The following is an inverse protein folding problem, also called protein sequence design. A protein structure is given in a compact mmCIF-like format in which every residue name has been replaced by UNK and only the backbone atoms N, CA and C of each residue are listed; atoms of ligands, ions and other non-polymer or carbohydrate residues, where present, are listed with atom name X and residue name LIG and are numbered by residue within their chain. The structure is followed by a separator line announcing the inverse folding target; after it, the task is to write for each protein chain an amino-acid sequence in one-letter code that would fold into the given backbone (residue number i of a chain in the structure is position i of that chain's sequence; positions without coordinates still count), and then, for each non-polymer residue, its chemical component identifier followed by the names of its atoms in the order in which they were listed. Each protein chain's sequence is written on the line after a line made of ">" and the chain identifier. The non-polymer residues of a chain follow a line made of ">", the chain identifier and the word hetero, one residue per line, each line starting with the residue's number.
data_IF_889981511506
#
_entry.id   IF_889981511506
#
_cell.length_a   1.000
_cell.length_b   1.000
_cell.length_c   1.000
_cell.angle_alpha   90.00
_cell.angle_beta   90.00
_cell.angle_gamma   90.00
#
_symmetry.space_group_name_H-M   'P 1'
#
loop_
_entity.id
_entity.type
_entity.pdbx_description
1 polymer ?
#
# COMPACT_ATOMS: atom_id res chain seq x y z
N UNK A 1 41.63 -31.21 32.71
CA UNK A 1 40.35 -30.86 33.51
C UNK A 1 39.27 -30.09 33.23
N UNK A 2 38.10 -30.32 32.91
CA UNK A 2 37.03 -29.52 32.62
C UNK A 2 36.92 -28.48 33.04
N UNK A 3 36.63 -27.29 32.94
CA UNK A 3 36.32 -25.78 33.48
C UNK A 3 34.64 -26.17 33.77
N UNK A 4 33.95 -26.42 34.87
CA UNK A 4 32.68 -26.05 35.34
C UNK A 4 32.05 -24.94 34.68
N UNK A 5 31.43 -24.48 34.24
CA UNK A 5 31.10 -23.12 33.97
C UNK A 5 29.95 -23.03 35.35
N UNK A 6 30.48 -21.45 35.93
CA UNK A 6 29.88 -21.03 36.51
C UNK A 6 28.64 -20.63 37.14
N UNK A 7 27.47 -20.77 37.53
CA UNK A 7 26.54 -20.83 37.79
C UNK A 7 25.97 -18.88 37.67
N UNK A 8 27.02 -18.02 38.55
CA UNK A 8 27.12 -16.61 38.51
C UNK A 8 27.37 -16.78 36.59
N UNK A 9 28.21 -16.95 36.01
CA UNK A 9 28.59 -16.75 34.43
C UNK A 9 26.71 -16.88 34.06
N UNK A 10 26.31 -17.99 34.22
CA UNK A 10 25.30 -18.49 33.71
C UNK A 10 24.25 -17.10 33.64
N UNK A 11 23.91 -16.63 35.27
CA UNK A 11 23.28 -15.47 35.26
C UNK A 11 23.39 -14.18 34.67
N UNK A 12 24.69 -13.65 35.23
CA UNK A 12 25.27 -12.57 34.31
C UNK A 12 24.78 -12.52 32.80
N UNK A 13 24.87 -13.84 31.93
CA UNK A 13 24.51 -13.68 30.52
C UNK A 13 23.45 -13.13 30.11
N UNK A 14 22.21 -14.25 30.98
CA UNK A 14 21.24 -13.85 30.83
C UNK A 14 20.14 -12.84 31.41
N UNK A 15 21.28 -11.99 32.14
CA UNK A 15 20.96 -10.30 32.15
C UNK A 15 21.39 -9.71 31.58
N UNK A 16 22.32 -10.33 31.08
CA UNK A 16 22.57 -8.87 29.66
C UNK A 16 22.07 -9.08 28.66
N UNK A 17 21.49 -10.54 28.15
CA UNK A 17 20.91 -10.67 27.04
C UNK A 17 19.43 -10.16 27.10
N UNK A 18 18.35 -9.94 28.46
CA UNK A 18 17.75 -9.55 28.99
C UNK A 18 17.72 -8.31 28.79
N UNK A 19 18.54 -7.63 29.45
CA UNK A 19 18.63 -5.83 29.16
C UNK A 19 19.09 -5.32 27.87
N UNK A 20 19.14 -6.42 26.91
CA UNK A 20 19.83 -5.93 25.09
C UNK A 20 18.62 -6.66 24.93
N UNK A 21 17.57 -7.65 24.76
CA UNK A 21 16.83 -7.73 24.31
C UNK A 21 15.39 -6.26 24.44
N UNK A 22 15.07 -6.04 25.55
CA UNK A 22 14.76 -5.11 26.05
C UNK A 22 14.71 -3.37 25.27
N UNK A 23 15.75 -3.31 25.38
CA UNK A 23 16.15 -2.21 24.13
C UNK A 23 16.14 -2.41 22.80
N UNK A 24 16.05 -3.66 22.47
CA UNK A 24 16.17 -3.97 20.76
C UNK A 24 14.75 -3.97 20.02
N UNK A 25 13.87 -4.35 21.37
CA UNK A 25 12.70 -5.34 20.30
C UNK A 25 12.10 -3.80 20.49
N UNK A 26 11.47 -2.96 21.01
CA UNK A 26 10.57 -1.24 20.37
C UNK A 26 11.24 -0.94 19.25
N UNK A 27 12.19 -1.04 18.91
CA UNK A 27 13.18 -0.76 17.74
C UNK A 27 13.09 -1.42 16.40
N UNK A 28 12.75 -2.25 16.63
CA UNK A 28 12.85 -4.09 16.10
C UNK A 28 11.38 -3.22 15.66
N UNK A 29 10.37 -3.11 15.85
CA UNK A 29 9.19 -3.25 15.59
C UNK A 29 8.65 -1.96 15.00
N UNK A 30 9.67 -0.92 14.61
CA UNK A 30 9.39 0.22 14.10
C UNK A 30 10.07 0.11 12.77
N UNK A 31 11.26 -0.45 12.82
CA UNK A 31 11.61 -0.86 11.22
C UNK A 31 10.76 -1.55 10.55
N UNK A 32 10.24 -2.74 11.17
CA UNK A 32 9.36 -3.92 10.46
C UNK A 32 8.49 -2.56 10.29
N UNK A 33 7.85 -1.78 10.22
CA UNK A 33 6.61 -0.91 10.36
C UNK A 33 7.07 -0.21 9.14
N UNK A 34 8.11 0.07 9.44
CA UNK A 34 8.99 1.57 7.75
C UNK A 34 9.46 0.08 6.60
N UNK A 35 9.65 -0.93 6.91
CA UNK A 35 9.80 -1.47 5.69
C UNK A 35 8.45 -2.41 4.79
N UNK A 36 6.74 -2.37 5.93
CA UNK A 36 6.25 -2.79 5.08
C UNK A 36 5.78 -1.55 4.07
N UNK A 37 5.60 0.05 4.93
CA UNK A 37 5.50 1.37 3.96
C UNK A 37 6.52 1.38 3.07
N UNK A 38 7.76 0.96 3.39
CA UNK A 38 8.54 1.24 1.92
C UNK A 38 8.59 0.25 0.66
N UNK A 39 7.99 -1.02 0.96
CA UNK A 39 7.63 -2.29 -0.19
C UNK A 39 5.85 -1.41 -0.20
N UNK A 40 4.93 -0.93 0.36
CA UNK A 40 3.76 -0.71 -0.55
C UNK A 40 4.39 0.38 -1.51
N UNK A 41 5.08 1.42 -0.83
CA UNK A 41 5.80 2.65 -1.71
C UNK A 41 6.34 2.24 -3.05
N UNK A 42 7.33 1.01 -2.97
CA UNK A 42 7.62 0.90 -4.11
C UNK A 42 6.79 -0.20 -5.09
N UNK A 43 5.96 -1.09 -4.43
CA UNK A 43 4.89 -1.29 -5.43
C UNK A 43 3.48 -0.21 -5.92
N UNK A 44 3.73 0.79 -5.47
CA UNK A 44 2.85 1.72 -5.87
C UNK A 44 3.83 2.86 -7.21
N UNK A 45 5.54 2.94 -7.04
CA UNK A 45 5.96 3.31 -7.60
C UNK A 45 6.58 2.23 -8.91
N UNK A 46 5.95 0.93 -8.83
CA UNK A 46 6.24 0.07 -10.22
C UNK A 46 5.14 0.09 -10.83
N UNK A 47 3.36 0.48 -10.09
CA UNK A 47 2.42 0.42 -10.42
C UNK A 47 2.48 1.72 -11.60
N UNK A 48 2.78 3.22 -11.15
CA UNK A 48 2.90 4.01 -11.94
C UNK A 48 3.89 3.88 -12.96
N UNK A 49 5.06 3.05 -13.15
CA UNK A 49 6.26 2.77 -14.24
C UNK A 49 5.93 1.86 -15.02
N UNK A 50 4.89 0.82 -15.04
CA UNK A 50 4.94 -0.45 -15.70
C UNK A 50 3.42 -1.03 -15.51
N UNK A 51 2.30 -0.46 -14.79
CA UNK A 51 1.36 -1.13 -14.96
C UNK A 51 0.05 0.38 -15.24
N UNK A 52 0.45 1.47 -15.17
CA UNK A 52 -0.08 2.73 -15.21
C UNK A 52 0.30 2.93 -17.26
N UNK A 53 1.57 2.81 -17.44
CA UNK A 53 1.29 3.17 -19.28
C UNK A 53 0.94 1.69 -20.00
N UNK A 54 1.15 0.90 -19.68
CA UNK A 54 0.76 -0.60 -20.22
C UNK A 54 -1.01 -0.63 -20.22
N UNK A 55 -1.61 -0.62 -19.00
CA UNK A 55 -3.22 -0.33 -19.25
C UNK A 55 -3.51 0.73 -20.24
N UNK A 56 -2.82 1.82 -19.93
CA UNK A 56 -3.49 2.91 -20.72
C UNK A 56 -3.41 2.90 -22.32
N UNK A 57 -2.08 2.20 -22.42
CA UNK A 57 -1.83 2.20 -24.00
C UNK A 57 -2.46 1.05 -24.47
N UNK A 58 -2.94 -0.14 -23.88
CA UNK A 58 -4.23 -1.21 -24.11
C UNK A 58 -5.28 -0.49 -24.04
N UNK A 59 -5.86 0.52 -23.16
CA UNK A 59 -7.30 1.27 -23.15
C UNK A 59 -7.23 2.19 -24.69
N UNK A 60 -6.11 2.56 -24.80
CA UNK A 60 -6.17 3.95 -26.15
C UNK A 60 -6.17 2.86 -26.90
N UNK A 61 -5.17 1.85 -27.58
CA UNK A 61 -5.81 0.79 -28.16
C UNK A 61 -6.78 0.44 -28.97
N UNK A 62 -7.51 0.03 -27.75
CA UNK A 62 -9.01 -0.43 -27.80
C UNK A 62 -10.03 0.35 -28.17
N UNK A 63 -9.75 1.72 -28.26
CA UNK A 63 -10.67 2.74 -28.41
C UNK A 63 -11.41 3.41 -27.05
N UNK A 64 -10.96 3.35 -25.91
CA UNK A 64 -11.34 3.57 -24.02
C UNK A 64 -11.01 4.87 -24.44
N UNK A 65 -10.42 5.64 -24.95
CA UNK A 65 -9.97 6.90 -24.29
C UNK A 65 -9.06 7.00 -23.26
N UNK A 66 -8.10 6.13 -23.06
CA UNK A 66 -7.18 6.15 -21.82
C UNK A 66 -7.81 5.34 -20.15
N UNK A 67 -8.97 5.19 -20.56
CA UNK A 67 -9.53 4.80 -19.41
C UNK A 67 -9.38 3.14 -18.89
N UNK A 68 -8.79 3.07 -17.63
CA UNK A 68 -8.65 1.64 -16.99
C UNK A 68 -9.45 1.31 -16.68
N UNK A 69 -10.32 1.84 -16.00
CA UNK A 69 -11.73 1.10 -15.17
C UNK A 69 -12.21 0.19 -16.12
N UNK A 70 -12.31 -0.07 -17.51
CA UNK A 70 -12.88 -0.63 -18.54
C UNK A 70 -11.96 -1.90 -17.99
N UNK A 71 -11.25 -1.79 -17.60
CA UNK A 71 -10.10 -3.34 -17.66
C UNK A 71 -10.83 -4.39 -16.72
N UNK A 72 -11.23 -3.90 -15.82
CA UNK A 72 -11.98 -4.34 -14.49
C UNK A 72 -11.42 -5.14 -14.10
N UNK A 73 -9.60 -5.23 -13.88
CA UNK A 73 -8.84 -5.81 -13.44
C UNK A 73 -9.06 -5.58 -11.64
N UNK A 74 -9.36 -6.70 -11.05
CA UNK A 74 -9.34 -7.17 -9.07
C UNK A 74 -8.23 -8.33 -8.72
N UNK A 75 -7.65 -7.66 -7.47
CA UNK A 75 -7.01 -9.02 -7.15
C UNK A 75 -7.55 -8.26 -5.24
N UNK A 76 -7.81 -9.79 -4.84
CA UNK A 76 -8.65 -9.99 -3.48
C UNK A 76 -8.33 -11.10 -2.90
N UNK A 77 -6.91 -11.11 -1.75
CA UNK A 77 -6.30 -11.69 -1.25
C UNK A 77 -7.07 -12.85 -0.31
N UNK A 78 -8.49 -12.50 -0.24
CA UNK A 78 -9.27 -13.51 0.50
C UNK A 78 -10.21 -14.40 -0.10
N UNK A 79 -10.63 -13.67 -0.94
CA UNK A 79 -11.95 -14.01 -2.34
C UNK A 79 -11.56 -14.27 -3.44
N UNK A 80 -10.31 -13.51 -4.28
CA UNK A 80 -9.83 -14.10 -5.34
C UNK A 80 -7.99 -13.64 -5.70
N UNK A 81 -7.31 -15.17 -4.98
CA UNK A 81 -6.31 -14.41 -4.63
C UNK A 81 -5.42 -14.16 -6.21
N UNK A 82 -6.09 -15.26 -7.12
CA UNK A 82 -5.09 -15.54 -8.55
C UNK A 82 -6.03 -14.58 -9.39
N UNK A 83 -6.72 -13.03 -9.01
CA UNK A 83 -7.28 -12.30 -9.54
C UNK A 83 -6.69 -11.83 -11.07
N UNK A 84 -7.52 -11.59 -11.88
CA UNK A 84 -6.71 -11.17 -13.51
C UNK A 84 -5.42 -10.01 -13.14
N UNK A 85 -5.68 -9.08 -12.08
CA UNK A 85 -4.33 -7.98 -12.07
C UNK A 85 -3.03 -8.57 -11.55
N UNK A 86 -2.92 -10.48 -11.35
CA UNK A 86 -1.80 -10.35 -11.14
C UNK A 86 -1.14 -11.14 -12.24
N UNK A 87 -1.18 -10.72 -13.46
CA UNK A 87 -0.90 -11.22 -14.77
C UNK A 87 -0.34 -9.97 -15.14
N UNK A 88 -0.24 -8.71 -14.72
CA UNK A 88 0.31 -7.86 -14.96
C UNK A 88 1.41 -7.11 -13.97
N UNK A 89 1.52 -7.68 -12.63
CA UNK A 89 1.72 -7.31 -11.44
C UNK A 89 1.85 -8.33 -10.54
N UNK A 90 3.36 -8.38 -9.57
CA UNK A 90 3.11 -9.57 -8.33
C UNK A 90 2.62 -9.12 -7.22
N UNK A 91 1.56 -8.94 -6.85
CA UNK A 91 1.37 -8.62 -5.50
C UNK A 91 1.52 -8.91 -4.20
N UNK A 92 1.96 -7.73 -3.47
CA UNK A 92 3.12 -8.20 -2.44
C UNK A 92 2.01 -8.01 -1.35
N UNK A 93 2.68 -8.99 -0.39
CA UNK A 93 1.72 -9.43 0.59
C UNK A 93 1.22 -8.50 1.86
N UNK A 94 1.01 -7.23 1.64
CA UNK A 94 0.61 -5.84 2.09
C UNK A 94 -0.63 -5.81 1.52
N UNK A 95 -0.72 -6.09 0.65
CA UNK A 95 -2.15 -5.77 -0.45
C UNK A 95 -3.39 -6.77 -0.10
N UNK A 96 -4.54 -6.27 0.12
CA UNK A 96 -5.30 -7.25 0.64
C UNK A 96 -6.60 -6.90 -0.64
N UNK A 97 -6.88 -5.91 -1.11
CA UNK A 97 -7.63 -5.88 -2.10
C UNK A 97 -7.60 -4.78 -3.09
N UNK A 98 -7.57 -5.06 -4.59
CA UNK A 98 -7.21 -4.04 -4.98
C UNK A 98 -7.90 -4.36 -6.32
N UNK A 99 -9.05 -3.27 -7.05
CA UNK A 99 -10.39 -3.21 -7.83
C UNK A 99 -9.82 -1.90 -8.71
N UNK A 100 -9.29 -2.14 -9.90
CA UNK A 100 -9.41 -0.69 -10.69
C UNK A 100 -10.37 -0.62 -11.06
N UNK A 101 -11.55 -1.24 -11.86
CA UNK A 101 -13.01 -0.78 -12.14
C UNK A 101 -13.26 0.50 -11.33
N UNK A 102 -13.10 0.64 -10.26
CA UNK A 102 -13.28 1.85 -9.28
C UNK A 102 -12.29 3.10 -9.75
N UNK A 103 -11.17 2.79 -10.42
CA UNK A 103 -10.03 3.85 -11.27
C UNK A 103 -11.13 4.69 -12.49
N UNK A 104 -12.35 5.08 -12.47
CA UNK A 104 -12.82 5.75 -13.35
C UNK A 104 -13.04 6.90 -13.10
N UNK A 105 -11.99 8.47 -12.81
CA UNK A 105 -12.69 9.30 -12.25
C UNK A 105 -11.30 10.47 -12.97
N UNK A 106 -11.26 11.08 -14.12
CA UNK A 106 -9.84 12.23 -14.23
C UNK A 106 -10.05 12.95 -13.53
N UNK A 107 -10.39 13.17 -12.61
CA UNK A 107 -10.52 14.56 -11.33
C UNK A 107 -10.09 14.23 -10.50
N UNK A 108 -10.39 13.57 -9.78
CA UNK A 108 -10.34 13.47 -8.36
C UNK A 108 -10.06 11.18 -8.11
N UNK A 109 -9.00 11.35 -7.03
CA UNK A 109 -8.82 9.86 -6.63
C UNK A 109 -9.38 9.36 -6.14
N UNK A 110 -9.02 8.03 -6.60
CA UNK A 110 -10.24 7.08 -5.98
C UNK A 110 -9.79 6.35 -5.65
N UNK A 111 -9.86 5.62 -4.34
CA UNK A 111 -10.04 4.16 -3.87
C UNK A 111 -9.59 2.96 -4.41
N UNK A 112 -8.47 2.48 -4.92
CA UNK A 112 -8.61 1.12 -5.99
C UNK A 112 -8.19 -0.01 -4.80
N UNK A 113 -6.91 0.22 -3.55
CA UNK A 113 -6.82 -0.56 -3.14
C UNK A 113 -6.97 -0.26 -1.43
N UNK A 114 -6.43 -2.01 -1.09
CA UNK A 114 -6.48 -1.51 0.78
C UNK A 114 -5.13 -3.02 1.03
N UNK A 115 -4.72 -2.07 2.28
CA UNK A 115 -3.21 -3.19 2.62
C UNK A 115 -4.18 -4.14 3.62
N UNK A 116 -3.56 -4.81 4.32
CA UNK A 116 -4.03 -5.69 4.70
C UNK A 116 -3.28 -5.04 6.90
N UNK A 117 -4.18 -4.86 7.06
CA UNK A 117 -3.77 -4.14 8.82
C UNK A 117 -3.01 -4.75 9.42
N UNK A 118 -3.31 -6.57 9.32
CA UNK A 118 -2.60 -7.29 10.63
C UNK A 118 -1.32 -7.38 9.84
N UNK A 119 -1.05 -7.01 8.72
CA UNK A 119 0.45 -7.73 7.70
C UNK A 119 1.27 -5.82 7.68
N UNK A 120 0.68 -5.06 7.63
CA UNK A 120 1.32 -3.76 7.29
C UNK A 120 1.33 -2.87 8.51
N UNK A 121 0.68 -3.85 9.59
CA UNK A 121 0.45 -3.14 10.49
C UNK A 121 -0.26 -1.79 10.96
N UNK A 122 -0.77 -0.71 10.07
CA UNK A 122 -1.28 0.28 9.88
C UNK A 122 -2.18 -0.02 8.78
N UNK A 123 -2.96 1.29 8.07
CA UNK A 123 -4.26 1.03 7.42
C UNK A 123 -3.57 1.68 6.35
N UNK A 124 -3.45 1.60 5.15
CA UNK A 124 -2.80 1.73 4.02
C UNK A 124 -3.83 1.74 2.93
N UNK A 125 -3.92 3.14 1.82
CA UNK A 125 -4.84 2.99 0.73
C UNK A 125 -3.86 3.07 -0.53
N UNK A 126 -4.66 2.57 -1.43
CA UNK A 126 -3.55 2.98 -3.20
C UNK A 126 -5.01 3.47 -3.43
N UNK A 127 -4.79 4.58 -4.13
CA UNK A 127 -5.71 5.88 -4.66
C UNK A 127 -5.30 5.50 -6.36
N UNK A 128 -6.24 6.08 -7.07
CA UNK A 128 -5.94 6.47 -8.56
C UNK A 128 -6.56 7.21 -9.00
N UNK A 129 -6.07 7.63 -9.74
CA UNK A 129 -6.71 8.73 -10.62
C UNK A 129 -6.67 8.03 -11.98
N UNK A 130 -7.47 8.53 -12.75
CA UNK A 130 -7.88 7.43 -14.36
C UNK A 130 -7.28 7.97 -15.46
N UNK A 131 -6.45 7.73 -16.46
CA UNK A 131 -6.18 8.50 -17.57
C UNK A 131 -7.15 8.68 -18.65
N UNK A 132 -6.61 9.68 -19.59
CA UNK A 132 -7.50 10.24 -20.09
C UNK A 132 -6.58 9.90 -22.09
N UNK A 133 -7.58 10.69 -23.06
CA UNK A 133 -6.89 10.24 -24.08
C UNK A 133 -5.30 11.09 -24.88
N UNK A 134 -4.98 11.68 -23.34
CA UNK A 134 -3.86 12.52 -23.53
C UNK A 134 -2.63 12.43 -22.17
N UNK A 135 -3.18 11.54 -21.17
CA UNK A 135 -2.28 11.14 -20.00
C UNK A 135 -2.85 9.74 -19.05
N UNK A 136 -1.76 9.28 -18.65
CA UNK A 136 -2.00 8.23 -18.29
C UNK A 136 -2.46 8.59 -17.06
N UNK A 137 -2.66 7.32 -16.11
CA UNK A 137 -3.46 7.45 -15.34
C UNK A 137 -2.21 6.95 -13.82
N UNK A 138 -2.72 7.76 -12.86
CA UNK A 138 -1.61 8.07 -11.75
C UNK A 138 -2.19 7.43 -10.53
N UNK A 139 -1.19 6.31 -9.86
CA UNK A 139 -1.29 6.06 -8.53
C UNK A 139 -0.66 6.73 -7.52
N UNK A 140 -1.57 7.02 -6.15
CA UNK A 140 -0.89 7.18 -4.83
C UNK A 140 -0.93 6.82 -3.66
N UNK A 141 0.24 6.49 -2.96
CA UNK A 141 -0.30 5.82 -1.18
C UNK A 141 -0.59 6.52 -0.51
N UNK A 142 -1.58 6.23 0.49
CA UNK A 142 -2.20 7.26 1.52
C UNK A 142 -2.11 6.23 2.35
N UNK A 143 -1.68 6.56 3.66
CA UNK A 143 -1.65 6.41 5.10
C UNK A 143 -2.98 6.46 5.96
N UNK A 144 -4.19 5.85 6.42
CA UNK A 144 -4.77 6.30 7.42
C UNK A 144 -4.55 7.30 8.13
N UNK A 145 -4.96 8.31 8.80
CA UNK A 145 -4.90 8.97 9.61
C UNK A 145 -6.24 9.06 10.73
N UNK A 146 -7.02 8.74 10.49
CA UNK A 146 -8.59 9.15 11.37
C UNK A 146 -8.85 7.06 11.14
N UNK A 147 -10.07 6.73 12.11
CA UNK A 147 -10.12 5.64 12.49
C UNK A 147 -11.17 5.16 12.07
N UNK A 148 -12.40 6.04 11.26
CA UNK A 148 -13.36 5.26 9.99
C UNK A 148 -13.05 4.25 9.21
N UNK A 149 -14.21 3.58 8.72
CA UNK A 149 -13.95 2.50 7.36
C UNK A 149 -13.42 3.73 5.78
N UNK A 150 -12.92 2.91 5.63
CA UNK A 150 -12.47 3.65 3.99
C UNK A 150 -12.98 2.32 2.89
N UNK A 151 -13.66 2.43 2.29
CA UNK A 151 -13.84 1.80 0.97
C UNK A 151 -13.32 1.82 -0.36
N UNK A 152 -12.85 0.67 -1.18
CA UNK A 152 -12.84 1.08 -2.21
C UNK A 152 -14.01 1.50 -3.57
N UNK A 153 -13.73 2.63 -3.83
CA UNK A 153 -14.29 3.81 -4.60
C UNK A 153 -14.46 4.76 -3.82
N UNK A 154 -14.33 4.87 -2.45
CA UNK A 154 -14.30 5.99 -1.84
C UNK A 154 -13.54 7.20 -2.79
N UNK A 155 -14.25 8.15 -3.20
CA UNK A 155 -13.64 9.61 -4.03
C UNK A 155 -12.89 10.29 -3.05
N UNK A 156 -11.83 10.65 -2.93
CA UNK A 156 -10.93 12.17 -2.27
C UNK A 156 -11.85 13.10 -2.88
N UNK A 157 -12.11 13.90 -2.15
CA UNK A 157 -13.06 15.05 -1.85
C UNK A 157 -11.58 16.50 -2.12
N UNK A 158 -10.29 15.76 -1.83
CA UNK A 158 -9.30 17.03 -1.44
C UNK A 158 -8.54 17.18 -3.11
N UNK A 159 -8.50 18.44 -3.28
CA UNK A 159 -7.14 18.76 -4.57
C UNK A 159 -5.87 18.29 -4.20
N UNK A 160 -5.23 17.00 -4.77
CA UNK A 160 -4.03 16.13 -4.35
C UNK A 160 -3.23 16.81 -5.33
N UNK A 161 -2.49 17.67 -5.47
CA UNK A 161 -1.59 17.96 -6.28
C UNK A 161 0.06 17.79 -5.89
N UNK A 162 0.94 18.16 -6.28
CA UNK A 162 2.76 17.57 -6.51
C UNK A 162 2.66 17.82 -4.74
N UNK A 163 2.63 18.90 -3.91
CA UNK A 163 2.70 19.93 -2.41
C UNK A 163 1.90 18.77 -1.24
N UNK A 164 0.51 18.65 -1.69
CA UNK A 164 -0.65 17.91 -0.93
C UNK A 164 0.05 16.70 0.07
N UNK A 165 -0.34 17.00 1.10
CA UNK A 165 0.53 15.84 2.10
C UNK A 165 -0.73 15.23 3.01
N UNK A 166 -2.04 15.93 2.67
CA UNK A 166 -2.82 15.00 3.11
C UNK A 166 -4.09 14.82 2.31
N UNK A 167 -4.62 13.91 2.29
CA UNK A 167 -6.21 13.26 1.70
C UNK A 167 -7.54 13.50 2.29
N UNK A 168 -8.90 14.24 2.08
CA UNK A 168 -9.68 13.93 2.78
C UNK A 168 -10.50 12.72 1.76
N UNK A 169 -11.20 11.91 2.00
CA UNK A 169 -12.60 11.11 1.92
C UNK A 169 -14.09 11.71 1.64
N UNK A 170 -14.80 11.34 0.84
CA UNK A 170 -16.16 11.53 0.63
C UNK A 170 -16.68 11.25 2.14
N UNK A 171 -16.38 10.51 2.71
CA UNK A 171 -16.97 9.55 3.97
C UNK A 171 -16.52 10.93 5.41
N UNK A 172 -15.62 11.27 4.74
CA UNK A 172 -14.64 12.37 6.12
C UNK A 172 -13.67 11.84 7.07
N UNK A 173 -13.08 10.66 6.11
CA UNK A 173 -11.81 10.14 6.75
C UNK A 173 -10.52 11.14 6.20
N UNK A 174 -9.56 11.29 7.26
CA UNK A 174 -8.18 11.60 6.54
C UNK A 174 -7.40 10.54 6.38
N UNK A 175 -6.06 10.78 5.27
CA UNK A 175 -4.92 10.52 5.40
C UNK A 175 -3.76 10.85 5.12
N UNK A 176 -2.67 10.67 5.18
CA UNK A 176 -1.20 11.70 5.20
C UNK A 176 -0.86 10.70 3.29
N UNK A 177 -0.88 11.58 2.80
CA UNK A 177 0.50 11.25 1.68
C UNK A 177 1.33 10.70 1.56
N UNK A 178 1.96 9.45 0.95
CA UNK A 178 2.92 9.05 0.88
C UNK A 178 3.72 9.16 -0.55
N UNK A 179 4.79 9.78 -1.14
CA UNK A 179 5.78 10.12 -1.98
C UNK A 179 6.37 8.80 -1.87
#
# INVERSE_FOLDING_TARGET
>A
MKKAFTMIELIFVIVILGILAAVALPKFLGVAQQAHEGNLKSFVGTLNRTVAPTLWSESISGGHDGDIAYTALQYDKDTNPDGNLTKYIDMPKEIKNMDLSDCNSTTDYQIVGTADKNVAGKDYFIACIDGNANQAPKFILIRQTSTGTVTLGDNNTTDINATSTTATFSNGETGTILR
#
